data_IF_612626536843
#
_entry.id   IF_612626536843
#
_cell.length_a   1.000
_cell.length_b   1.000
_cell.length_c   1.000
_cell.angle_alpha   90.00
_cell.angle_beta   90.00
_cell.angle_gamma   90.00
#
_symmetry.space_group_name_H-M   'P 1'
#
loop_
_entity.id
_entity.type
_entity.pdbx_description
1 polymer ?
#
# COMPACT_ATOMS: atom_id res chain seq x y z
N UNK A 1 -7.68 -7.82 27.50
CA UNK A 1 -8.64 -8.32 26.25
C UNK A 1 -8.65 -7.38 24.86
N UNK A 2 -8.46 -5.93 25.11
CA UNK A 2 -9.07 -5.40 23.76
C UNK A 2 -7.17 -5.25 22.93
N UNK A 3 -6.32 -5.57 22.98
CA UNK A 3 -5.03 -5.36 22.87
C UNK A 3 -5.25 -6.92 21.54
N UNK A 4 -5.28 -8.03 22.55
CA UNK A 4 -5.28 -9.11 21.54
C UNK A 4 -6.65 -9.17 20.34
N UNK A 5 -7.73 -7.73 20.36
CA UNK A 5 -8.68 -7.99 19.29
C UNK A 5 -7.93 -6.89 18.86
N UNK A 6 -6.94 -6.15 18.53
CA UNK A 6 -6.48 -4.63 18.16
C UNK A 6 -5.43 -5.53 17.60
N UNK A 7 -4.69 -6.43 18.01
CA UNK A 7 -3.50 -7.35 17.35
C UNK A 7 -4.39 -8.28 15.85
N UNK A 8 -5.36 -9.20 16.44
CA UNK A 8 -6.51 -9.79 15.65
C UNK A 8 -6.40 -8.78 13.98
N UNK A 9 -7.59 -7.83 14.49
CA UNK A 9 -7.28 -6.62 13.58
C UNK A 9 -6.40 -6.47 12.61
N UNK A 10 -4.95 -5.98 12.72
CA UNK A 10 -3.76 -6.06 12.32
C UNK A 10 -3.48 -7.15 10.91
N UNK A 11 -4.12 -8.91 11.09
CA UNK A 11 -3.99 -9.52 10.83
C UNK A 11 -3.96 -9.52 9.59
N UNK A 12 -2.92 -9.55 8.40
CA UNK A 12 -4.08 -9.51 7.18
C UNK A 12 -4.94 -10.15 6.41
N UNK A 13 -4.85 -11.29 6.83
CA UNK A 13 -6.07 -12.25 6.14
C UNK A 13 -7.62 -11.33 7.09
N UNK A 14 -7.42 -11.25 8.01
CA UNK A 14 -8.86 -10.97 8.69
C UNK A 14 -8.60 -9.42 8.22
N UNK A 15 -8.06 -8.58 8.17
CA UNK A 15 -7.90 -7.19 7.20
C UNK A 15 -9.01 -7.46 5.60
N UNK A 16 -7.85 -8.10 5.22
CA UNK A 16 -8.68 -8.19 3.73
C UNK A 16 -10.32 -9.00 3.70
N UNK A 17 -10.52 -9.99 4.70
CA UNK A 17 -12.19 -10.09 4.67
C UNK A 17 -13.04 -8.71 5.09
N UNK A 18 -12.27 -8.20 5.78
CA UNK A 18 -13.06 -6.97 6.57
C UNK A 18 -12.99 -6.00 5.34
N UNK A 19 -12.42 -5.76 4.46
CA UNK A 19 -12.30 -4.82 3.40
C UNK A 19 -12.26 -5.24 2.28
N UNK A 20 -13.13 -6.31 2.25
CA UNK A 20 -13.64 -7.76 1.17
C UNK A 20 -12.45 -7.51 0.02
N UNK A 21 -11.36 -7.53 0.26
CA UNK A 21 -9.91 -7.12 -0.51
C UNK A 21 -9.90 -8.89 -0.85
N UNK A 22 -10.23 -9.47 -1.55
CA UNK A 22 -10.23 -11.56 -1.83
C UNK A 22 -8.53 -11.42 -2.59
N UNK A 23 -8.41 -10.68 -3.53
CA UNK A 23 -6.83 -10.71 -3.87
C UNK A 23 -5.72 -10.09 -3.43
N UNK A 24 -5.95 -9.57 -2.43
CA UNK A 24 -4.99 -8.58 -1.91
C UNK A 24 -4.72 -7.94 -2.63
N UNK A 25 -4.99 -6.67 -3.99
CA UNK A 25 -4.40 -6.47 -4.83
C UNK A 25 -5.04 -4.88 -4.18
N UNK A 26 -5.32 -4.85 -3.64
CA UNK A 26 -6.61 -3.38 -3.11
C UNK A 26 -6.00 -2.51 -2.05
N UNK A 27 -6.72 -1.56 -1.08
CA UNK A 27 -6.46 -0.92 -0.27
C UNK A 27 -5.42 -1.82 0.78
N UNK A 28 -5.76 -2.78 0.86
CA UNK A 28 -5.11 -3.81 2.30
C UNK A 28 -3.66 -3.81 2.05
N UNK A 29 -3.30 -3.82 0.70
CA UNK A 29 -2.06 -4.29 0.28
C UNK A 29 -1.09 -3.51 0.67
N UNK A 30 -1.26 -1.87 0.72
CA UNK A 30 -0.61 -0.92 0.95
C UNK A 30 -0.28 -0.32 2.19
N UNK A 31 0.92 -0.37 2.57
CA UNK A 31 1.70 0.11 3.51
C UNK A 31 1.22 1.36 3.67
N UNK A 32 1.53 2.51 5.36
CA UNK A 32 1.72 3.79 5.19
C UNK A 32 2.97 3.98 4.07
N UNK A 33 3.72 3.77 4.21
CA UNK A 33 5.19 3.82 2.95
C UNK A 33 4.90 3.43 2.06
N UNK A 34 4.05 2.78 1.54
CA UNK A 34 3.80 2.78 0.49
C UNK A 34 2.77 3.91 -0.25
N UNK A 35 1.95 4.48 0.75
CA UNK A 35 0.77 5.49 0.42
C UNK A 35 1.27 6.85 0.49
N UNK A 36 2.81 6.81 1.02
CA UNK A 36 3.29 8.03 1.24
C UNK A 36 4.46 8.24 -0.11
N UNK A 37 4.60 7.00 -0.74
CA UNK A 37 5.66 7.12 -2.00
C UNK A 37 5.56 8.13 -3.07
N UNK A 38 6.12 9.38 -2.94
CA UNK A 38 6.26 10.29 -3.98
C UNK A 38 6.81 9.51 -5.46
N UNK A 39 6.31 10.38 -6.51
CA UNK A 39 7.12 10.19 -7.57
C UNK A 39 8.52 11.15 -7.88
N UNK A 40 9.30 10.13 -8.20
CA UNK A 40 10.56 10.43 -7.61
C UNK A 40 11.03 12.05 -8.56
N UNK A 41 10.22 12.07 -9.99
CA UNK A 41 10.03 13.21 -10.64
C UNK A 41 9.27 14.47 -10.34
N UNK A 42 8.37 14.14 -9.16
CA UNK A 42 8.25 15.31 -8.47
C UNK A 42 8.89 16.52 -8.42
N UNK A 43 10.33 16.73 -8.12
CA UNK A 43 11.21 17.64 -7.67
C UNK A 43 11.97 17.60 -8.84
N UNK A 44 12.17 16.95 -9.90
CA UNK A 44 12.98 17.45 -11.36
C UNK A 44 12.95 18.25 -12.52
N UNK A 45 13.70 18.76 -12.94
CA UNK A 45 13.95 19.79 -12.72
C UNK A 45 13.67 19.61 -14.63
N UNK A 46 13.49 18.18 -14.90
CA UNK A 46 13.19 17.67 -16.43
C UNK A 46 12.84 16.43 -16.36
N UNK A 47 12.08 15.87 -17.30
CA UNK A 47 12.21 14.58 -17.12
C UNK A 47 12.17 14.13 -19.10
N UNK A 48 12.93 13.14 -19.76
CA UNK A 48 13.55 13.23 -21.05
C UNK A 48 12.66 11.10 -21.05
N UNK A 49 12.74 11.34 -22.38
CA UNK A 49 11.91 9.84 -22.98
C UNK A 49 12.77 8.94 -22.90
N UNK A 50 13.12 7.61 -22.25
CA UNK A 50 13.50 6.63 -22.26
C UNK A 50 14.35 6.29 -23.95
N UNK A 51 15.50 5.75 -23.68
CA UNK A 51 16.06 5.41 -25.52
C UNK A 51 15.65 4.14 -25.33
N UNK A 52 15.99 3.30 -24.18
CA UNK A 52 15.92 1.69 -24.44
C UNK A 52 14.79 1.62 -24.85
N UNK A 53 14.66 0.70 -26.10
CA UNK A 53 13.43 -0.11 -27.33
C UNK A 53 12.36 -0.82 -26.56
#
# INVERSE_FOLDING_TARGET
MRDLVRLAAEWPVLKQLKHKDLLALGETAYSTRSKELAPRIRQADGVTKSVCP
#
